data_IF_701338858647
#
_entry.id   IF_701338858647
#
_cell.length_a   1.000
_cell.length_b   1.000
_cell.length_c   1.000
_cell.angle_alpha   90.00
_cell.angle_beta   90.00
_cell.angle_gamma   90.00
#
_symmetry.space_group_name_H-M   'P 1'
#
loop_
_entity.id
_entity.type
_entity.pdbx_description
1 polymer ?
#
# COMPACT_ATOMS: atom_id res chain seq x y z
N UNK A 1 -30.87 -24.07 35.28
CA UNK A 1 -30.07 -24.02 33.84
C UNK A 1 -30.01 -23.05 33.34
N UNK A 2 -29.49 -21.42 33.25
CA UNK A 2 -29.66 -20.53 32.14
C UNK A 2 -29.38 -21.14 30.98
N UNK A 3 -30.30 -20.35 29.86
CA UNK A 3 -29.92 -20.81 28.27
C UNK A 3 -28.79 -19.71 28.21
N UNK A 4 -27.34 -20.70 27.45
CA UNK A 4 -26.57 -19.77 26.56
C UNK A 4 -26.89 -19.18 25.69
N UNK A 5 -26.69 -18.15 25.14
CA UNK A 5 -27.30 -17.18 24.17
C UNK A 5 -26.30 -17.84 23.09
N UNK A 6 -27.09 -18.43 22.06
CA UNK A 6 -26.61 -18.50 20.82
C UNK A 6 -25.85 -17.22 20.04
N UNK A 7 -24.85 -16.76 20.06
CA UNK A 7 -23.96 -16.28 19.05
C UNK A 7 -24.50 -16.69 17.63
N UNK A 8 -25.37 -16.53 17.31
CA UNK A 8 -25.39 -16.31 15.54
C UNK A 8 -24.58 -15.32 15.45
N UNK A 9 -23.99 -15.40 14.33
CA UNK A 9 -23.27 -14.63 14.06
C UNK A 9 -24.15 -13.64 12.67
N UNK A 10 -24.12 -12.23 13.11
CA UNK A 10 -25.06 -11.73 11.89
C UNK A 10 -24.73 -12.15 10.86
N UNK A 11 -25.99 -12.69 9.94
CA UNK A 11 -25.50 -12.37 8.32
C UNK A 11 -25.13 -11.06 8.02
N UNK A 12 -23.85 -10.93 7.27
CA UNK A 12 -23.36 -9.57 6.58
C UNK A 12 -24.59 -8.78 6.15
N UNK A 13 -25.23 -8.16 7.27
CA UNK A 13 -26.06 -7.30 6.59
C UNK A 13 -25.64 -6.33 5.69
N UNK A 14 -26.30 -6.37 4.17
CA UNK A 14 -25.55 -5.51 3.19
C UNK A 14 -25.91 -4.41 3.70
N UNK A 15 -24.85 -3.69 3.93
CA UNK A 15 -25.43 -2.04 4.55
C UNK A 15 -25.25 -1.32 3.40
N UNK A 16 -26.11 -0.96 2.99
CA UNK A 16 -26.25 0.39 1.49
C UNK A 16 -24.85 0.90 1.42
N UNK A 17 -24.12 0.72 0.76
CA UNK A 17 -22.86 1.08 0.25
C UNK A 17 -23.10 2.32 0.55
N UNK A 18 -22.16 3.53 0.96
CA UNK A 18 -21.80 4.67 0.32
C UNK A 18 -21.55 4.56 -0.72
N UNK A 19 -21.55 5.62 -1.39
CA UNK A 19 -20.37 5.71 -2.76
C UNK A 19 -19.70 5.65 -2.30
N UNK A 20 -18.72 4.42 -3.11
CA UNK A 20 -17.21 3.95 -2.90
C UNK A 20 -16.03 5.09 -3.18
N UNK A 21 -15.79 5.95 -2.20
CA UNK A 21 -14.15 6.42 -2.63
C UNK A 21 -13.54 6.60 -3.75
N UNK A 22 -13.73 7.66 -4.66
CA UNK A 22 -12.94 7.59 -5.61
C UNK A 22 -11.60 6.11 -5.54
N UNK A 23 -11.60 5.35 -6.35
CA UNK A 23 -10.62 4.28 -6.32
C UNK A 23 -9.17 5.06 -7.26
N UNK A 24 -8.61 5.58 -6.06
CA UNK A 24 -7.58 6.50 -6.33
C UNK A 24 -6.46 5.92 -7.00
N UNK A 25 -6.25 4.62 -7.03
CA UNK A 25 -5.40 3.88 -7.85
C UNK A 25 -6.22 3.89 -9.29
N UNK A 26 -7.53 3.40 -9.60
CA UNK A 26 -7.25 3.63 -10.97
C UNK A 26 -7.99 4.77 -11.36
N UNK A 27 -7.62 6.09 -10.54
CA UNK A 27 -7.96 7.24 -11.70
C UNK A 27 -6.18 7.74 -11.44
N UNK A 28 -5.45 7.11 -10.93
CA UNK A 28 -3.87 7.19 -10.98
C UNK A 28 -3.12 6.68 -12.45
N UNK A 29 -3.72 5.37 -12.49
CA UNK A 29 -4.07 4.45 -13.82
C UNK A 29 -4.27 5.22 -14.85
N UNK A 30 -5.29 5.82 -15.15
CA UNK A 30 -5.92 6.36 -15.93
C UNK A 30 -4.78 7.68 -16.54
N UNK A 31 -4.71 8.59 -15.24
CA UNK A 31 -4.07 9.71 -15.49
C UNK A 31 -2.82 9.28 -15.95
N UNK A 32 -1.95 8.55 -15.65
CA UNK A 32 -0.43 7.94 -16.11
C UNK A 32 0.05 7.96 -17.27
N UNK A 33 -0.28 7.71 -17.91
CA UNK A 33 -0.33 7.74 -19.18
C UNK A 33 0.04 9.32 -20.29
N UNK A 34 -0.93 10.16 -19.96
CA UNK A 34 -1.00 11.73 -20.22
C UNK A 34 0.28 12.21 -19.55
N UNK A 35 0.68 12.30 -18.20
CA UNK A 35 1.48 13.02 -17.42
C UNK A 35 2.89 12.37 -18.46
N UNK A 36 3.01 11.27 -18.13
CA UNK A 36 4.25 10.66 -19.02
C UNK A 36 4.58 11.05 -20.30
N UNK A 37 3.53 11.53 -20.89
CA UNK A 37 3.93 11.97 -22.13
C UNK A 37 4.27 13.47 -22.31
N UNK A 38 3.51 14.05 -21.04
CA UNK A 38 3.70 15.42 -21.07
C UNK A 38 5.51 16.05 -20.21
N UNK A 39 5.79 14.80 -19.56
CA UNK A 39 7.48 14.70 -19.36
C UNK A 39 8.44 14.41 -20.35
N UNK A 40 7.84 13.44 -21.14
CA UNK A 40 8.58 12.96 -22.38
C UNK A 40 8.48 14.66 -22.96
N UNK A 41 7.88 15.24 -23.54
CA UNK A 41 7.92 16.49 -24.10
C UNK A 41 8.32 17.54 -23.20
N UNK A 42 9.19 17.54 -22.49
CA UNK A 42 9.81 18.65 -21.52
C UNK A 42 8.67 19.60 -21.23
N UNK A 43 7.88 19.04 -20.71
CA UNK A 43 6.62 19.78 -19.87
C UNK A 43 6.31 19.57 -18.39
N UNK A 44 7.70 19.48 -17.84
CA UNK A 44 7.69 19.11 -16.17
C UNK A 44 7.04 20.04 -15.61
N UNK A 45 6.96 21.37 -15.46
CA UNK A 45 6.35 22.44 -15.04
C UNK A 45 4.86 21.84 -14.95
N UNK A 46 4.28 22.16 -16.35
CA UNK A 46 2.39 21.64 -16.14
C UNK A 46 2.19 20.42 -15.95
N UNK A 47 2.93 19.42 -16.05
CA UNK A 47 3.00 17.80 -15.49
C UNK A 47 2.62 18.21 -13.89
N UNK A 48 3.90 18.86 -12.97
CA UNK A 48 3.92 19.17 -12.02
C UNK A 48 2.59 19.44 -11.30
N UNK A 49 1.75 20.51 -12.11
CA UNK A 49 1.05 21.43 -11.63
C UNK A 49 -0.17 20.80 -11.93
N UNK A 50 -0.38 19.95 -12.56
CA UNK A 50 -1.68 18.56 -13.33
C UNK A 50 -1.69 17.63 -12.31
N UNK A 51 -0.47 17.15 -11.63
CA UNK A 51 -0.51 15.98 -10.58
C UNK A 51 -0.84 16.68 -9.29
N UNK A 52 -0.15 18.08 -9.18
CA UNK A 52 -1.00 18.59 -7.46
C UNK A 52 -2.38 18.82 -7.34
N UNK A 53 -2.80 19.50 -8.69
CA UNK A 53 -4.44 19.34 -8.26
C UNK A 53 -5.29 18.23 -8.78
N UNK A 54 -4.26 16.86 -8.50
CA UNK A 54 -5.26 15.52 -8.63
C UNK A 54 -4.83 14.93 -7.38
N UNK A 55 -4.32 15.49 -6.50
CA UNK A 55 -3.83 15.31 -5.48
C UNK A 55 -5.27 15.63 -3.98
N UNK A 56 -6.10 14.67 -3.17
CA UNK A 56 -7.05 15.65 -2.45
C UNK A 56 -6.49 16.08 -1.44
N UNK A 57 -6.96 17.34 -0.78
CA UNK A 57 -6.32 18.32 -0.27
C UNK A 57 -5.85 17.26 1.52
N UNK A 58 -7.34 16.30 1.51
CA UNK A 58 -7.02 15.75 2.74
C UNK A 58 -6.92 14.29 2.31
N UNK A 59 -6.22 13.67 3.02
CA UNK A 59 -6.08 12.08 2.74
C UNK A 59 -7.30 11.26 3.13
N UNK A 60 -7.82 10.38 2.24
CA UNK A 60 -8.84 9.59 2.33
C UNK A 60 -9.13 9.28 4.28
N UNK A 61 -10.23 8.66 4.76
CA UNK A 61 -10.08 8.37 5.56
C UNK A 61 -9.96 6.68 5.69
N UNK A 62 -9.23 5.63 6.41
CA UNK A 62 -8.42 4.36 6.22
C UNK A 62 -10.50 3.87 6.87
N UNK A 63 -10.94 2.91 6.08
CA UNK A 63 -11.72 2.41 6.35
C UNK A 63 -11.54 0.87 6.91
N UNK A 64 -11.56 0.41 8.34
CA UNK A 64 -10.68 -0.57 9.07
C UNK A 64 -12.09 -1.98 9.65
N UNK A 65 -13.25 -1.83 8.99
CA UNK A 65 -14.28 -2.28 9.81
C UNK A 65 -14.08 -3.71 9.38
N UNK A 66 -13.66 -4.51 8.01
CA UNK A 66 -13.10 -5.78 8.29
C UNK A 66 -12.34 -5.91 7.04
N UNK A 67 -11.89 -6.96 6.46
CA UNK A 67 -10.68 -7.17 5.97
C UNK A 67 -10.83 -6.70 4.65
N UNK A 68 -11.85 -6.41 4.28
CA UNK A 68 -12.56 -6.17 2.43
C UNK A 68 -11.85 -4.63 2.73
N UNK A 69 -12.57 -4.66 3.77
CA UNK A 69 -12.70 -2.42 3.80
C UNK A 69 -11.11 -1.88 3.71
N UNK A 70 -9.96 -3.06 4.12
CA UNK A 70 -8.62 -2.99 5.05
C UNK A 70 -8.06 -2.76 3.31
N UNK A 71 -8.23 -4.04 2.68
CA UNK A 71 -7.29 -4.04 1.42
C UNK A 71 -8.44 -3.22 0.36
N UNK A 72 -9.20 -2.36 0.29
CA UNK A 72 -9.56 -1.08 -0.64
C UNK A 72 -8.50 0.26 -0.01
N UNK A 73 -8.90 0.32 1.96
CA UNK A 73 -8.56 1.16 2.44
C UNK A 73 -6.81 1.63 1.43
N UNK A 74 -5.84 0.04 1.88
CA UNK A 74 -4.59 0.09 1.59
C UNK A 74 -4.08 0.67 0.10
N UNK A 75 -5.38 -0.20 -0.86
CA UNK A 75 -5.40 0.13 -2.08
C UNK A 75 -5.06 1.52 -2.93
N UNK A 76 -6.18 2.41 -2.30
CA UNK A 76 -6.26 3.63 -2.14
C UNK A 76 -5.66 4.68 -1.50
N UNK A 77 -4.64 4.14 -0.77
CA UNK A 77 -3.46 4.69 0.02
C UNK A 77 -1.58 4.59 -1.53
N UNK A 78 -2.26 3.69 -1.50
CA UNK A 78 -0.94 3.21 -2.37
C UNK A 78 -1.48 3.84 -4.14
N UNK A 79 -2.51 4.16 -4.27
CA UNK A 79 -2.70 5.17 -5.76
C UNK A 79 -2.31 6.61 -4.65
N UNK A 80 -2.91 6.93 -4.04
CA UNK A 80 -2.59 8.43 -3.32
C UNK A 80 -0.71 8.83 -3.56
N UNK A 81 -0.19 7.39 -2.87
CA UNK A 81 1.27 7.75 -2.78
C UNK A 81 2.12 7.75 -4.27
N UNK A 82 1.26 6.42 -5.00
CA UNK A 82 1.59 6.90 -6.02
C UNK A 82 1.70 8.39 -7.13
N UNK A 83 0.49 9.07 -6.95
CA UNK A 83 0.53 10.74 -7.15
C UNK A 83 1.67 11.61 -6.32
N UNK A 84 1.99 11.50 -5.24
CA UNK A 84 2.99 12.14 -4.72
C UNK A 84 4.15 11.65 -5.26
N UNK A 85 4.83 9.93 -5.55
CA UNK A 85 6.07 9.98 -6.07
C UNK A 85 5.82 10.49 -7.75
N UNK A 86 4.75 10.67 -8.47
CA UNK A 86 4.87 11.15 -9.63
C UNK A 86 5.19 13.11 -9.59
N UNK A 87 4.28 13.36 -8.87
CA UNK A 87 4.20 14.80 -8.38
C UNK A 87 6.09 15.51 -8.17
N UNK A 88 6.32 14.58 -7.10
CA UNK A 88 8.05 14.46 -6.83
C UNK A 88 8.88 14.69 -8.10
N UNK A 89 8.81 13.46 -8.99
CA UNK A 89 9.42 13.35 -10.00
C UNK A 89 9.37 14.33 -11.20
N UNK A 90 7.78 15.18 -10.82
CA UNK A 90 7.44 15.91 -12.36
C UNK A 90 8.53 17.27 -11.68
N UNK A 91 8.36 17.83 -10.08
CA UNK A 91 8.81 18.99 -9.45
C UNK A 91 10.24 18.77 -9.56
N UNK A 92 11.10 17.23 -9.39
CA UNK A 92 12.65 17.21 -10.00
C UNK A 92 12.85 17.55 -11.16
N UNK A 93 12.23 16.91 -12.43
CA UNK A 93 12.22 16.92 -13.75
C UNK A 93 12.40 18.98 -14.21
N UNK A 94 11.59 19.10 -13.49
CA UNK A 94 10.95 20.91 -13.19
C UNK A 94 12.51 21.90 -12.78
N UNK A 95 13.51 21.11 -12.43
CA UNK A 95 14.35 21.30 -11.34
C UNK A 95 14.47 22.29 -10.06
N UNK A 96 13.14 21.81 -9.28
CA UNK A 96 12.52 22.13 -8.26
C UNK A 96 12.75 21.12 -7.40
N UNK A 97 14.51 20.86 -7.13
CA UNK A 97 14.34 19.55 -6.32
C UNK A 97 14.17 19.98 -4.78
N UNK A 98 13.84 21.13 -4.05
CA UNK A 98 13.78 21.49 -2.76
C UNK A 98 12.18 20.89 -2.57
N UNK A 99 11.71 21.26 -3.39
CA UNK A 99 10.22 20.97 -3.71
C UNK A 99 9.98 19.60 -3.84
N UNK A 100 10.84 18.98 -4.83
CA UNK A 100 10.96 17.47 -4.59
C UNK A 100 10.91 16.65 -3.27
N UNK A 101 11.82 17.03 -2.64
CA UNK A 101 12.44 16.85 -1.26
C UNK A 101 10.93 16.89 -0.39
N UNK A 102 10.34 18.00 -0.60
CA UNK A 102 9.04 18.33 0.32
C UNK A 102 7.81 17.32 0.04
N UNK A 103 7.56 17.61 -1.19
CA UNK A 103 6.95 16.48 -1.75
C UNK A 103 6.99 14.71 -1.16
N UNK A 104 8.24 14.50 -1.03
CA UNK A 104 8.64 13.13 -0.68
C UNK A 104 8.60 13.30 1.20
N UNK A 105 9.03 13.97 1.21
CA UNK A 105 8.71 14.10 3.02
C UNK A 105 6.77 13.90 3.47
N UNK A 106 6.01 14.62 2.50
CA UNK A 106 4.75 14.62 2.94
C UNK A 106 4.50 12.79 1.69
N UNK A 107 4.87 12.25 1.34
CA UNK A 107 4.51 11.39 1.18
C UNK A 107 4.90 10.10 2.11
N UNK A 108 6.47 10.26 2.31
CA UNK A 108 6.35 9.67 4.22
C UNK A 108 5.50 9.02 4.91
N UNK A 109 5.11 10.67 5.72
CA UNK A 109 4.04 11.09 6.19
C UNK A 109 2.57 10.61 6.23
N UNK A 110 2.29 10.49 5.00
CA UNK A 110 0.82 10.03 4.31
C UNK A 110 1.53 8.22 4.27
N UNK A 111 2.43 7.48 4.21
CA UNK A 111 2.56 6.33 4.26
C UNK A 111 3.31 5.84 5.62
N UNK A 112 3.38 6.85 6.57
CA UNK A 112 3.57 5.95 8.69
C UNK A 112 2.11 6.79 8.89
N UNK A 113 1.24 7.15 8.54
CA UNK A 113 -0.14 7.71 8.95
C UNK A 113 -1.15 6.55 8.67
N UNK A 114 -0.53 5.98 7.48
CA UNK A 114 -1.58 4.60 6.48
C UNK A 114 -1.35 3.81 7.84
N UNK A 115 0.09 3.13 7.55
CA UNK A 115 0.57 2.12 8.55
C UNK A 115 -0.18 2.45 9.73
N UNK A 116 0.07 3.36 10.93
CA UNK A 116 -0.90 3.22 11.96
C UNK A 116 -1.99 3.00 12.08
N UNK A 117 -2.93 3.89 10.98
CA UNK A 117 -4.04 3.70 10.87
C UNK A 117 -4.72 1.99 10.66
N UNK A 118 -3.83 1.15 9.57
CA UNK A 118 -4.00 -0.64 9.81
C UNK A 118 -3.59 -0.89 11.17
N UNK A 119 -2.21 -0.39 12.04
CA UNK A 119 -2.11 -0.93 12.75
C UNK A 119 -3.34 -1.30 13.83
N UNK A 120 -4.35 0.17 14.12
CA UNK A 120 -5.43 0.29 15.07
C UNK A 120 -6.70 -0.58 14.34
N UNK A 121 -6.86 -0.56 12.96
CA UNK A 121 -8.20 -1.29 12.38
C UNK A 121 -7.55 -2.30 12.30
N UNK A 122 -6.64 -3.34 12.54
CA UNK A 122 -6.30 -4.78 12.29
C UNK A 122 -6.30 -5.39 13.93
N UNK A 123 -6.20 -4.36 14.73
CA UNK A 123 -5.55 -5.01 16.37
C UNK A 123 -7.27 -5.69 16.93
N UNK A 124 -8.63 -5.64 16.98
CA UNK A 124 -9.48 -5.90 17.21
C UNK A 124 -9.86 -7.01 16.43
N UNK A 125 -9.40 -6.89 14.86
CA UNK A 125 -10.02 -8.60 13.95
C UNK A 125 -8.99 -9.49 14.45
N UNK A 126 -7.57 -8.81 14.67
CA UNK A 126 -6.05 -10.01 15.67
C UNK A 126 -7.27 -10.49 16.94
N UNK A 127 -7.66 -9.76 17.66
CA UNK A 127 -8.21 -10.09 19.18
C UNK A 127 -9.11 -11.05 18.80
N UNK A 128 -10.03 -10.84 17.89
CA UNK A 128 -11.64 -11.71 17.96
C UNK A 128 -10.61 -12.69 17.21
N UNK A 129 -10.17 -12.90 16.47
CA UNK A 129 -10.09 -14.54 15.42
C UNK A 129 -8.97 -15.55 16.70
N UNK A 130 -7.79 -14.79 17.44
CA UNK A 130 -6.95 -15.25 18.38
C UNK A 130 -8.35 -16.03 19.48
N UNK A 131 -9.02 -15.08 20.05
CA UNK A 131 -10.01 -15.66 21.16
C UNK A 131 -11.15 -16.69 20.23
N UNK A 132 -11.68 -16.15 19.19
CA UNK A 132 -12.15 -17.62 18.07
C UNK A 132 -11.53 -18.74 18.01
N UNK A 133 -10.34 -19.05 18.17
CA UNK A 133 -9.49 -19.70 17.59
C UNK A 133 -9.40 -20.54 18.79
N UNK A 134 -8.56 -20.01 19.95
CA UNK A 134 -8.61 -20.32 21.63
C UNK A 134 -10.06 -20.80 22.21
N UNK A 135 -11.55 -20.41 22.26
CA UNK A 135 -12.58 -20.85 22.59
C UNK A 135 -12.70 -22.13 21.70
N UNK A 136 -12.74 -22.28 20.36
CA UNK A 136 -12.85 -23.47 19.30
C UNK A 136 -11.79 -24.73 19.83
N UNK A 137 -10.47 -24.32 19.93
CA UNK A 137 -9.60 -25.19 20.59
C UNK A 137 -10.14 -26.06 21.96
N UNK A 138 -10.44 -25.49 22.80
CA UNK A 138 -10.91 -25.69 24.25
C UNK A 138 -12.07 -26.55 24.26
N UNK A 139 -13.07 -26.09 23.22
CA UNK A 139 -14.60 -26.78 22.68
C UNK A 139 -14.38 -28.30 22.16
N UNK A 140 -13.49 -28.50 21.02
CA UNK A 140 -13.42 -29.79 20.18
C UNK A 140 -12.65 -30.27 21.25
N UNK A 141 -11.71 -30.22 22.50
CA UNK A 141 -10.61 -30.73 23.31
C UNK A 141 -11.53 -31.55 24.14
N UNK A 142 -13.15 -30.59 24.51
CA UNK A 142 -13.79 -31.20 25.37
C UNK A 142 -15.03 -32.09 25.08
N UNK A 143 -15.74 -31.97 23.51
CA UNK A 143 -16.84 -32.32 23.28
C UNK A 143 -16.12 -33.64 22.06
N UNK A 144 -15.59 -33.69 21.25
CA UNK A 144 -15.32 -34.64 20.62
C UNK A 144 -15.10 -35.46 20.72
N UNK A 145 -14.38 -36.39 21.93
CA UNK A 145 -14.67 -37.36 22.40
C UNK A 145 -15.96 -38.04 23.47
N UNK A 146 -16.96 -36.88 24.09
CA UNK A 146 -17.79 -36.91 24.14
C UNK A 146 -18.73 -37.19 23.28
N UNK A 147 -19.09 -36.63 22.23
CA UNK A 147 -19.51 -36.83 20.83
C UNK A 147 -19.66 -38.51 20.76
N UNK A 148 -18.23 -38.89 20.39
CA UNK A 148 -18.14 -40.19 20.27
C UNK A 148 -18.74 -41.63 21.39
N UNK A 149 -18.37 -40.72 22.02
CA UNK A 149 -19.03 -41.88 23.63
C UNK A 149 -20.66 -41.54 23.43
N UNK A 150 -21.13 -40.67 23.38
CA UNK A 150 -22.88 -40.29 23.15
C UNK A 150 -23.42 -41.15 21.47
N UNK A 151 -22.87 -41.10 20.55
CA UNK A 151 -23.11 -41.70 19.53
C UNK A 151 -23.18 -43.55 19.93
N UNK A 152 -22.07 -43.77 20.64
CA UNK A 152 -21.94 -45.06 20.67
C UNK A 152 -22.96 -46.14 21.71
N UNK A 153 -23.18 -44.78 22.78
CA UNK A 153 -23.85 -45.41 24.11
C UNK A 153 -25.23 -45.17 23.39
N UNK A 154 -26.20 -44.28 22.68
CA UNK A 154 -27.13 -44.36 22.08
C UNK A 154 -27.53 -45.20 20.86
N UNK A 155 -25.88 -45.72 20.00
CA UNK A 155 -26.25 -47.02 18.79
C UNK A 155 -26.42 -48.11 20.08
N UNK A 156 -25.93 -48.56 20.81
CA UNK A 156 -25.91 -49.42 21.76
C UNK A 156 -27.32 -49.17 22.17
N UNK A 157 -27.84 -48.57 22.74
CA UNK A 157 -29.30 -49.00 23.35
C UNK A 157 -30.14 -49.27 22.46
N UNK A 158 -30.21 -48.03 21.32
CA UNK A 158 -30.83 -48.83 19.80
C UNK A 158 -30.97 -50.13 19.78
N UNK A 159 -29.76 -51.02 19.76
CA UNK A 159 -29.85 -51.93 18.85
C UNK A 159 -30.40 -53.02 19.83
N UNK A 160 -29.89 -52.64 21.31
CA UNK A 160 -30.06 -53.57 22.26
C UNK A 160 -32.10 -53.83 22.49
N UNK A 161 -32.52 -52.52 22.29
CA UNK A 161 -34.30 -52.25 22.56
C UNK A 161 -34.51 -53.02 21.19
N UNK A 162 -34.04 -52.78 20.07
CA UNK A 162 -34.53 -53.55 18.61
C UNK A 162 -34.47 -55.00 18.62
N UNK A 163 -33.24 -55.05 19.58
CA UNK A 163 -32.82 -57.33 20.08
C UNK A 163 -33.97 -57.21 20.88
N UNK A 164 -34.35 -56.72 21.76
CA UNK A 164 -35.27 -57.10 22.98
C UNK A 164 -36.48 -57.28 22.55
N UNK A 165 -37.29 -56.48 21.40
CA UNK A 165 -38.14 -56.16 20.36
C UNK A 165 -38.78 -57.23 19.32
N UNK A 166 -37.20 -57.72 19.05
CA UNK A 166 -37.20 -58.73 18.00
C UNK A 166 -37.74 -59.96 18.27
N UNK A 167 -37.88 -60.20 20.47
CA UNK A 167 -37.22 -61.59 20.56
C UNK A 167 -35.77 -62.48 20.84
N UNK A 168 -35.02 -61.62 19.95
CA UNK A 168 -33.67 -62.46 19.95
C UNK A 168 -32.84 -62.17 21.15
N UNK A 169 -33.20 -61.39 21.74
CA UNK A 169 -32.45 -61.15 23.48
C UNK A 169 -33.41 -61.37 24.35
N UNK A 170 -34.08 -62.27 25.48
CA UNK A 170 -34.04 -62.29 26.86
C UNK A 170 -33.37 -61.66 27.61
N UNK A 171 -34.02 -60.83 28.43
CA UNK A 171 -33.75 -60.03 29.77
C UNK A 171 -34.37 -60.60 31.24
N UNK A 172 -33.52 -60.88 32.24
CA UNK A 172 -34.60 -60.72 33.85
C UNK A 172 -34.84 -59.68 33.77
N UNK A 173 -35.54 -59.57 34.83
CA UNK A 173 -36.19 -58.46 35.64
C UNK A 173 -35.03 -57.51 35.56
N UNK A 174 -33.75 -57.51 36.29
CA UNK A 174 -33.00 -56.22 36.27
C UNK A 174 -32.53 -56.10 35.25
N UNK A 175 -32.14 -56.76 34.53
CA UNK A 175 -31.78 -56.22 32.78
C UNK A 175 -32.80 -55.47 31.88
N UNK A 176 -34.15 -55.59 32.35
CA UNK A 176 -35.41 -54.46 31.55
C UNK A 176 -35.55 -53.57 32.51
N UNK A 177 -35.12 -53.41 34.02
CA UNK A 177 -35.17 -52.51 34.47
C UNK A 177 -33.88 -51.33 34.44
N UNK A 178 -32.88 -51.78 34.19
CA UNK A 178 -31.34 -51.12 33.77
C UNK A 178 -31.86 -50.46 31.93
N UNK A 179 -32.51 -51.69 31.46
CA UNK A 179 -32.59 -51.12 30.28
C UNK A 179 -33.68 -49.67 30.27
N UNK A 180 -34.79 -49.93 30.99
CA UNK A 180 -35.58 -48.96 30.87
C UNK A 180 -35.40 -47.59 31.36
N UNK A 181 -34.36 -47.43 32.35
CA UNK A 181 -33.64 -46.54 33.25
C UNK A 181 -32.47 -45.56 32.09
N UNK A 182 -31.94 -46.59 31.17
CA UNK A 182 -31.16 -46.00 30.31
C UNK A 182 -31.66 -45.54 29.16
N UNK A 183 -33.20 -45.74 28.55
CA UNK A 183 -33.79 -45.46 27.93
C UNK A 183 -34.43 -44.31 27.90
N UNK A 184 -34.83 -43.36 29.33
CA UNK A 184 -35.24 -42.71 29.86
C UNK A 184 -34.06 -41.87 29.95
N UNK A 185 -33.23 -41.95 29.68
CA UNK A 185 -31.90 -40.70 29.69
C UNK A 185 -31.94 -40.87 28.24
N UNK A 186 -32.05 -41.47 27.15
CA UNK A 186 -31.79 -41.14 26.29
C UNK A 186 -32.18 -40.21 25.07
N UNK A 187 -33.65 -39.10 25.20
CA UNK A 187 -33.64 -37.83 24.74
C UNK A 187 -32.85 -37.24 24.97
N UNK A 188 -32.19 -36.67 26.57
CA UNK A 188 -31.29 -35.73 26.90
C UNK A 188 -30.04 -36.02 26.42
N UNK A 189 -29.45 -37.36 25.88
CA UNK A 189 -28.23 -37.46 25.38
C UNK A 189 -28.33 -37.26 24.06
N UNK A 190 -29.56 -37.55 23.35
CA UNK A 190 -29.58 -37.26 22.00
C UNK A 190 -29.73 -35.87 21.73
N UNK A 191 -30.08 -35.09 22.65
CA UNK A 191 -30.26 -33.34 22.63
C UNK A 191 -28.81 -32.77 22.90
N UNK A 192 -28.06 -33.34 23.41
CA UNK A 192 -27.03 -33.41 23.85
C UNK A 192 -25.91 -33.69 22.53
N UNK A 193 -26.15 -34.48 21.91
CA UNK A 193 -25.46 -35.13 20.59
C UNK A 193 -25.99 -33.97 20.03
N UNK A 194 -26.93 -33.81 19.76
CA UNK A 194 -27.23 -32.76 18.60
C UNK A 194 -27.15 -31.35 18.53
N UNK A 195 -26.74 -31.09 19.60
CA UNK A 195 -26.02 -29.67 20.20
C UNK A 195 -24.74 -30.11 20.21
N UNK A 196 -23.89 -30.71 20.31
CA UNK A 196 -22.35 -30.75 19.82
C UNK A 196 -21.96 -31.05 18.27
N UNK A 197 -22.92 -32.03 17.47
CA UNK A 197 -23.41 -32.00 16.13
C UNK A 197 -23.46 -30.69 15.57
N UNK A 198 -23.88 -29.83 15.86
CA UNK A 198 -24.55 -28.56 15.16
C UNK A 198 -23.06 -27.41 15.44
N UNK A 199 -22.28 -27.65 16.96
CA UNK A 199 -21.53 -26.56 17.04
C UNK A 199 -20.08 -26.97 16.71
N UNK A 200 -19.09 -28.48 17.01
CA UNK A 200 -17.70 -29.54 16.67
C UNK A 200 -18.18 -28.22 14.86
N UNK A 201 -18.65 -28.28 13.83
CA UNK A 201 -18.14 -28.12 12.63
C UNK A 201 -17.97 -26.55 12.20
N UNK A 202 -18.58 -25.52 13.03
CA UNK A 202 -18.52 -24.07 13.03
C UNK A 202 -17.21 -24.08 13.85
N UNK A 203 -17.03 -24.71 14.86
CA UNK A 203 -15.55 -24.43 15.85
C UNK A 203 -14.60 -24.95 14.72
N UNK A 204 -14.49 -26.59 14.22
CA UNK A 204 -12.97 -26.51 12.92
C UNK A 204 -13.09 -25.51 11.97
N UNK A 205 -14.68 -25.26 11.34
CA UNK A 205 -14.17 -23.92 10.74
C UNK A 205 -13.43 -22.65 10.89
N UNK A 206 -13.58 -22.17 12.35
CA UNK A 206 -13.06 -21.31 12.94
C UNK A 206 -11.68 -21.37 13.57
N UNK A 207 -11.27 -22.33 13.65
CA UNK A 207 -9.08 -22.89 13.44
C UNK A 207 -9.20 -23.21 12.01
N UNK A 208 -9.52 -23.72 11.19
CA UNK A 208 -9.62 -23.39 9.84
C UNK A 208 -9.26 -22.13 9.07
N UNK A 209 -10.12 -21.07 9.62
CA UNK A 209 -10.17 -20.21 9.01
C UNK A 209 -8.81 -19.12 10.07
N UNK A 210 -8.42 -19.02 11.30
CA UNK A 210 -7.74 -18.40 11.91
C UNK A 210 -6.32 -18.29 11.08
N UNK A 211 -6.08 -18.81 10.47
CA UNK A 211 -4.44 -18.97 9.88
C UNK A 211 -4.16 -18.14 8.50
N UNK A 212 -5.73 -18.30 8.16
CA UNK A 212 -5.79 -17.63 6.78
C UNK A 212 -6.09 -16.20 6.96
N UNK A 213 -7.10 -15.62 8.17
CA UNK A 213 -7.21 -14.82 8.25
C UNK A 213 -5.57 -13.64 8.93
N UNK A 214 -4.78 -14.80 10.16
CA UNK A 214 -3.82 -13.90 10.39
C UNK A 214 -2.50 -14.10 8.95
N UNK A 215 -2.64 -14.72 8.04
CA UNK A 215 -2.19 -14.52 6.79
C UNK A 215 -2.22 -13.29 5.67
N UNK A 216 -3.73 -13.11 5.95
CA UNK A 216 -3.97 -11.79 5.47
C UNK A 216 -3.61 -10.46 5.72
N UNK A 217 -3.65 -10.16 7.20
CA UNK A 217 -3.36 -9.41 8.45
C UNK A 217 -1.66 -9.33 8.51
N UNK A 218 -0.85 -10.17 8.37
CA UNK A 218 0.32 -9.87 8.42
C UNK A 218 0.69 -9.53 6.56
N UNK A 219 0.27 -9.90 5.34
CA UNK A 219 0.25 -9.80 4.31
C UNK A 219 -0.16 -8.17 3.88
N UNK A 220 -1.11 -7.35 4.51
CA UNK A 220 -1.16 -5.81 5.04
C UNK A 220 -0.72 -5.53 5.41
N UNK A 221 0.34 -6.10 7.04
CA UNK A 221 1.60 -5.04 7.52
C UNK A 221 2.72 -5.02 6.53
N UNK A 222 2.95 -6.11 6.05
CA UNK A 222 4.38 -6.40 4.53
C UNK A 222 4.14 -5.24 4.00
N UNK A 223 2.53 -4.96 3.02
CA UNK A 223 2.72 -3.82 2.37
C UNK A 223 2.40 -2.48 2.53
N UNK A 224 2.37 -1.79 3.85
CA UNK A 224 1.67 -0.77 4.37
C UNK A 224 3.65 -0.38 4.72
N UNK A 225 4.59 -1.59 5.56
CA UNK A 225 5.64 -1.33 5.94
C UNK A 225 6.80 -1.18 3.96
N UNK A 226 6.49 -1.60 3.22
CA UNK A 226 6.88 -1.38 1.72
C UNK A 226 6.59 -0.18 1.77
N UNK A 227 5.63 0.03 1.48
CA UNK A 227 5.01 1.68 1.59
C UNK A 227 6.55 2.61 2.55
N UNK A 228 6.27 2.94 3.18
CA UNK A 228 6.73 3.61 4.77
C UNK A 228 8.42 3.13 3.93
N UNK A 229 8.95 2.26 3.90
CA UNK A 229 10.07 2.07 3.40
C UNK A 229 10.45 2.60 2.00
N UNK A 230 9.54 2.23 0.90
CA UNK A 230 9.89 3.30 -0.24
C UNK A 230 10.36 4.61 -0.13
N UNK A 231 9.24 4.83 0.45
CA UNK A 231 8.93 6.68 0.98
C UNK A 231 10.20 6.73 1.93
N UNK A 232 10.50 6.87 2.70
CA UNK A 232 12.47 6.65 3.22
C UNK A 232 13.42 6.74 2.51
N UNK A 233 13.14 5.47 1.89
CA UNK A 233 14.57 5.72 0.31
C UNK A 233 14.07 6.39 -0.46
N UNK A 234 13.30 7.04 -0.59
CA UNK A 234 12.96 8.57 -1.66
C UNK A 234 13.73 9.64 -1.03
N UNK A 235 12.76 9.90 0.20
CA UNK A 235 13.48 11.13 0.66
C UNK A 235 15.15 11.18 1.03
N UNK A 236 15.54 9.69 1.28
CA UNK A 236 17.13 9.57 1.79
C UNK A 236 17.96 10.51 0.29
N UNK A 237 17.64 9.28 -1.12
CA UNK A 237 18.10 10.14 -2.13
C UNK A 237 17.72 11.83 -2.70
N UNK A 238 16.42 12.30 -2.76
CA UNK A 238 16.37 13.45 -2.40
C UNK A 238 17.36 14.49 -1.62
N UNK A 239 17.33 13.93 -0.39
CA UNK A 239 18.37 14.77 0.27
C UNK A 239 19.88 14.33 -0.31
N UNK A 240 20.26 13.53 -0.15
CA UNK A 240 21.43 13.27 -0.94
C UNK A 240 22.04 14.09 -2.35
N UNK A 241 20.80 14.04 -3.25
CA UNK A 241 21.20 14.77 -4.18
C UNK A 241 21.42 16.11 -4.24
N UNK A 242 20.61 16.72 -3.05
CA UNK A 242 20.59 18.39 -2.64
C UNK A 242 22.20 18.70 -1.95
N UNK A 243 21.84 17.45 -1.02
CA UNK A 243 23.34 18.17 -0.02
C UNK A 243 24.62 17.79 -1.16
N UNK A 244 24.99 16.89 -2.13
CA UNK A 244 25.97 16.69 -2.84
C UNK A 244 25.94 18.39 -3.87
N UNK A 245 24.97 18.87 -4.23
CA UNK A 245 24.94 19.88 -4.70
C UNK A 245 25.72 21.08 -4.08
N UNK A 246 24.70 20.85 -2.91
CA UNK A 246 25.23 22.38 -1.73
C UNK A 246 26.42 22.58 -1.74
N UNK A 247 27.16 21.22 -1.28
CA UNK A 247 28.55 20.65 -1.38
C UNK A 247 29.09 21.33 -1.99
N UNK A 248 29.19 20.63 -3.62
CA UNK A 248 29.76 21.42 -5.00
C UNK A 248 29.92 23.10 -4.81
N UNK A 249 28.56 23.98 -5.00
CA UNK A 249 28.95 24.87 -5.35
C UNK A 249 29.25 25.51 -3.83
N UNK A 250 29.62 24.91 -3.02
CA UNK A 250 30.32 25.26 -1.48
C UNK A 250 31.74 25.37 -1.82
N UNK A 251 31.95 24.24 -2.60
CA UNK A 251 33.64 24.28 -2.53
C UNK A 251 34.01 24.95 -3.43
N UNK A 252 33.17 25.30 -5.06
CA UNK A 252 33.74 25.93 -6.18
C UNK A 252 33.80 27.56 -5.76
N UNK A 253 32.26 27.67 -4.61
CA UNK A 253 32.80 29.57 -3.82
C UNK A 253 34.54 29.48 -3.04
N UNK A 254 34.33 28.60 -2.55
CA UNK A 254 35.67 28.73 -1.74
C UNK A 254 36.66 28.60 -2.75
N UNK A 255 37.07 27.80 -3.53
CA UNK A 255 37.91 27.95 -4.56
C UNK A 255 38.22 29.26 -5.24
N UNK A 256 36.91 29.81 -5.53
CA UNK A 256 36.82 31.25 -6.37
C UNK A 256 37.10 32.40 -4.74
N UNK A 257 37.25 32.48 -4.04
CA UNK A 257 37.58 33.28 -2.94
C UNK A 257 38.37 33.25 -2.64
N UNK A 258 39.61 31.93 -2.48
CA UNK A 258 40.92 31.94 -2.76
C UNK A 258 42.06 32.32 -3.78
N UNK A 259 40.94 32.35 -4.93
CA UNK A 259 41.42 32.94 -6.03
C UNK A 259 41.36 34.65 -6.43
N UNK A 260 40.52 35.38 -4.90
CA UNK A 260 40.31 36.53 -5.01
C UNK A 260 39.51 36.78 -5.81
N UNK A 261 38.72 36.70 -6.39
CA UNK A 261 37.25 36.52 -7.32
C UNK A 261 35.97 37.31 -6.43
N UNK A 262 35.37 38.58 -6.80
CA UNK A 262 34.88 39.10 -6.34
C UNK A 262 33.39 39.17 -6.11
N UNK A 263 32.95 38.08 -6.85
CA UNK A 263 31.74 38.27 -6.82
C UNK A 263 31.67 36.36 -6.92
N UNK A 264 31.07 35.33 -5.91
CA UNK A 264 30.85 34.39 -5.68
C UNK A 264 29.50 33.93 -5.22
N UNK A 265 28.99 32.76 -5.96
CA UNK A 265 27.71 32.62 -5.77
C UNK A 265 27.08 31.21 -6.78
N UNK A 266 25.35 30.84 -6.39
CA UNK A 266 25.13 29.93 -7.31
C UNK A 266 24.86 30.36 -8.63
N UNK A 267 24.67 31.43 -9.21
CA UNK A 267 24.79 32.20 -10.23
C UNK A 267 26.38 31.68 -11.37
N UNK A 268 27.30 32.24 -10.29
CA UNK A 268 28.93 32.13 -10.65
C UNK A 268 28.79 30.70 -11.28
N UNK A 269 28.51 29.93 -10.39
CA UNK A 269 28.82 28.50 -10.55
C UNK A 269 27.96 27.88 -11.49
N UNK A 270 26.59 28.51 -11.61
CA UNK A 270 25.89 28.04 -13.00
C UNK A 270 26.98 28.00 -13.94
N UNK A 271 27.61 29.66 -14.77
CA UNK A 271 28.12 30.13 -15.48
C UNK A 271 29.21 29.24 -15.90
N UNK A 272 30.03 28.64 -14.31
CA UNK A 272 31.14 28.11 -14.60
C UNK A 272 30.88 26.70 -14.85
N UNK A 273 29.38 25.84 -14.92
CA UNK A 273 29.41 24.58 -14.80
C UNK A 273 28.76 24.68 -16.70
N UNK A 274 28.19 25.27 -17.25
CA UNK A 274 27.78 25.70 -18.64
C UNK A 274 28.80 26.18 -19.62
N UNK A 275 30.15 26.63 -18.67
CA UNK A 275 31.58 27.00 -19.68
C UNK A 275 32.16 25.03 -19.92
N UNK A 276 31.28 25.11 -19.12
CA UNK A 276 32.02 23.18 -19.84
C UNK A 276 30.67 22.51 -20.36
N UNK A 277 30.57 22.43 -21.47
CA UNK A 277 29.76 21.86 -22.15
C UNK A 277 29.50 20.01 -22.06
N UNK A 278 30.38 19.60 -21.61
CA UNK A 278 30.60 17.79 -21.17
C UNK A 278 29.43 17.85 -20.09
N UNK A 279 29.04 18.49 -18.68
CA UNK A 279 28.71 18.65 -18.23
C UNK A 279 27.14 18.15 -18.37
N UNK A 280 26.52 18.76 -19.59
CA UNK A 280 25.20 18.72 -19.76
C UNK A 280 25.09 17.70 -21.15
N UNK A 281 26.21 18.03 -22.07
CA UNK A 281 25.90 17.18 -22.94
C UNK A 281 25.96 15.22 -23.18
N UNK A 282 27.28 14.98 -22.10
CA UNK A 282 27.21 13.47 -21.46
C UNK A 282 26.25 13.04 -20.36
N UNK A 283 25.07 13.85 -20.23
CA UNK A 283 24.52 13.53 -19.71
C UNK A 283 23.14 12.19 -20.10
N UNK A 284 22.63 11.56 -20.26
CA UNK A 284 22.20 10.05 -21.08
C UNK A 284 20.84 10.47 -21.45
N UNK A 285 20.47 10.88 -22.54
CA UNK A 285 19.47 11.32 -22.56
C UNK A 285 19.07 13.05 -22.98
N UNK A 286 18.08 13.10 -23.80
CA UNK A 286 17.59 14.72 -23.66
C UNK A 286 16.87 14.73 -22.82
N UNK A 287 15.84 13.68 -21.79
CA UNK A 287 15.40 14.02 -20.65
C UNK A 287 15.92 14.52 -19.41
N UNK A 288 17.55 13.92 -19.11
CA UNK A 288 18.28 14.14 -18.19
C UNK A 288 18.91 15.63 -18.44
N UNK A 289 19.34 15.87 -19.73
CA UNK A 289 19.36 17.45 -20.30
C UNK A 289 18.41 18.33 -19.42
N UNK A 290 17.22 18.07 -20.12
CA UNK A 290 16.75 19.09 -19.75
C UNK A 290 16.46 19.82 -18.27
N UNK A 291 16.00 18.34 -17.33
CA UNK A 291 16.05 18.03 -16.15
C UNK A 291 17.12 18.88 -15.61
N UNK A 292 18.32 18.76 -15.83
CA UNK A 292 19.48 20.01 -15.43
C UNK A 292 19.36 21.40 -15.54
N UNK A 293 19.12 21.13 -16.67
CA UNK A 293 18.81 22.52 -17.88
C UNK A 293 18.16 23.53 -16.67
N UNK A 294 16.91 22.67 -16.73
CA UNK A 294 16.03 23.29 -15.78
C UNK A 294 16.41 23.43 -14.26
N UNK A 295 17.41 22.67 -13.85
CA UNK A 295 17.78 22.93 -12.32
C UNK A 295 18.82 24.03 -12.29
N UNK A 296 19.55 24.52 -13.03
CA UNK A 296 20.74 25.44 -13.54
C UNK A 296 19.46 26.98 -13.82
N UNK A 297 18.65 26.86 -14.45
CA UNK A 297 17.73 27.95 -14.44
C UNK A 297 16.75 28.45 -13.06
N UNK A 298 16.33 27.17 -12.84
CA UNK A 298 16.28 27.66 -11.05
C UNK A 298 17.65 27.88 -9.87
N UNK A 299 18.36 27.87 -10.49
CA UNK A 299 19.61 28.27 -8.83
C UNK A 299 20.08 29.72 -9.95
N UNK A 300 19.74 30.36 -11.22
CA UNK A 300 20.48 31.28 -12.26
C UNK A 300 19.15 31.38 -13.32
N UNK A 301 18.02 32.41 -12.76
CA UNK A 301 16.87 32.52 -13.40
C UNK A 301 17.23 33.56 -14.37
N UNK A 302 17.18 33.26 -15.76
CA UNK A 302 17.28 34.07 -16.88
C UNK A 302 18.62 33.72 -17.55
N UNK A 303 19.33 32.80 -17.18
CA UNK A 303 20.57 32.21 -17.59
C UNK A 303 20.48 32.31 -19.38
N UNK A 304 21.13 33.21 -19.91
CA UNK A 304 21.32 33.01 -21.38
C UNK A 304 21.83 31.64 -22.09
N UNK A 305 22.28 31.13 -21.56
CA UNK A 305 23.14 29.91 -22.28
C UNK A 305 22.59 28.65 -21.74
N UNK A 306 21.48 28.69 -20.48
CA UNK A 306 21.07 27.44 -19.51
C UNK A 306 19.61 27.48 -20.41
N UNK A 307 19.13 28.95 -21.19
CA UNK A 307 17.89 28.93 -21.62
C UNK A 307 17.89 29.01 -22.92
N UNK A 308 18.72 29.25 -23.80
CA UNK A 308 19.41 28.68 -25.43
C UNK A 308 19.02 27.00 -25.27
N UNK A 309 20.43 26.44 -24.41
CA UNK A 309 21.04 25.23 -24.54
C UNK A 309 19.50 24.14 -24.46
N UNK A 310 18.10 24.89 -23.79
CA UNK A 310 16.94 24.06 -23.29
C UNK A 310 16.06 24.22 -24.84
N UNK A 311 15.80 25.42 -25.25
CA UNK A 311 15.06 25.68 -26.64
C UNK A 311 15.82 24.62 -27.96
N UNK A 312 17.25 24.42 -27.50
CA UNK A 312 17.69 23.73 -28.82
C UNK A 312 16.83 21.85 -28.22
N UNK A 313 17.39 21.36 -27.28
CA UNK A 313 16.98 20.75 -26.94
C UNK A 313 15.64 20.19 -27.32
N UNK A 314 14.62 21.21 -27.06
CA UNK A 314 13.30 20.95 -27.06
C UNK A 314 13.10 21.21 -28.73
N UNK A 315 14.21 21.89 -29.84
CA UNK A 315 13.68 21.52 -30.95
C UNK A 315 14.19 20.34 -32.18
N UNK A 316 14.62 19.49 -30.97
CA UNK A 316 15.51 18.72 -31.41
C UNK A 316 17.17 18.39 -31.66
N UNK A 317 17.51 20.04 -31.16
CA UNK A 317 19.05 19.99 -31.23
C UNK A 317 19.78 19.71 -30.26
N UNK A 318 21.15 19.52 -30.63
CA UNK A 318 22.08 19.18 -29.75
C UNK A 318 22.03 20.78 -28.48
N UNK A 319 22.41 20.41 -27.32
CA UNK A 319 22.23 21.83 -26.29
C UNK A 319 22.97 23.15 -26.58
N UNK A 320 24.09 23.09 -27.16
CA UNK A 320 25.22 24.04 -27.38
C UNK A 320 25.16 23.85 -29.15
N UNK A 321 24.46 23.42 -30.49
CA UNK A 321 24.42 23.63 -31.12
C UNK A 321 25.01 24.98 -31.78
N UNK A 322 26.49 25.39 -32.44
CA UNK A 322 26.44 26.62 -33.18
C UNK A 322 25.08 26.88 -34.33
N UNK A 323 25.12 28.43 -33.92
CA UNK A 323 24.14 28.52 -35.10
C UNK A 323 25.09 28.84 -35.89
N UNK A 324 24.22 28.37 -37.25
CA UNK A 324 24.81 28.66 -38.93
C UNK A 324 24.92 29.99 -38.75
N UNK A 325 26.58 30.37 -39.34
CA UNK A 325 26.40 31.94 -39.60
C UNK A 325 25.70 31.98 -41.19
N UNK A 326 24.56 32.99 -40.40
CA UNK A 326 24.11 33.43 -41.96
C UNK A 326 24.91 33.45 -43.25
N UNK A 327 24.84 32.72 -44.27
CA UNK A 327 25.32 32.80 -45.61
C UNK A 327 25.74 34.44 -46.09
N UNK A 328 26.74 34.94 -46.23
CA UNK A 328 26.93 35.74 -46.18
C UNK A 328 26.35 36.18 -47.89
N UNK A 329 25.46 36.83 -48.12
CA UNK A 329 24.59 37.19 -48.97
C UNK A 329 25.93 37.50 -50.78
N UNK A 330 26.01 36.89 -51.31
CA UNK A 330 26.94 36.99 -52.24
C UNK A 330 26.50 38.49 -52.87
N UNK A 331 27.74 39.25 -52.54
CA UNK A 331 27.26 40.54 -53.30
C UNK A 331 27.33 40.38 -54.83
N UNK A 332 26.15 40.82 -55.61
CA UNK A 332 25.93 41.04 -56.98
C UNK A 332 27.41 42.12 -57.26
N UNK A 333 28.04 41.76 -57.92
CA UNK A 333 28.88 42.78 -58.57
C UNK A 333 27.93 42.70 -59.98
N UNK A 334 27.77 44.27 -59.94
CA UNK A 334 27.50 44.65 -61.34
C UNK A 334 28.34 44.93 -62.12
#
# INVERSE_FOLDING_TARGET
>A
MRPMPFLLFPAVALVAQAPAPADLTQRFNAELPGINQMLKTFQAQEAMTKVEGMIPAERPAFNGTNLQTIGLSLDNAQGLLSFYRLWANAAAEAGQWEKALEIQQKRLAVAQGVKTDLDKAQAPITAQWDKAAKDSQDYLAKNVGRQQELQTTLKELQDEIGAVNAKTKKLDAKGVEDLKARAAKGPEQQHELDQINAAVPVHKQNLANAPKVAKVLADNRREADGMVKAAETSVAKAKEVLTAQNDEITQFNTSQVIKKVKIVGKKTWVDAVLRNHDNVTKLNGAQLQVAFLNRLLVLDPGNPGATKALENLKQGKEPFAKEARPAKKAGKKK
#
